data_IF_748162911087
#
_entry.id   IF_748162911087
#
_cell.length_a   1.000
_cell.length_b   1.000
_cell.length_c   1.000
_cell.angle_alpha   90.00
_cell.angle_beta   90.00
_cell.angle_gamma   90.00
#
_symmetry.space_group_name_H-M   'P 1'
#
loop_
_entity.id
_entity.type
_entity.pdbx_description
1 polymer ?
#
# COMPACT_ATOMS: atom_id res chain seq x y z
N UNK A 1 2.43 8.68 8.78
CA UNK A 1 1.86 7.75 7.25
C UNK A 1 1.11 6.94 7.71
N UNK A 2 0.27 5.86 6.63
CA UNK A 2 -0.78 5.01 7.52
C UNK A 2 0.44 4.29 8.15
N UNK A 3 0.04 3.37 9.65
CA UNK A 3 1.02 2.76 10.01
C UNK A 3 0.54 1.72 10.78
N UNK A 4 1.00 0.43 10.82
CA UNK A 4 0.53 -1.10 11.39
C UNK A 4 -0.51 -2.05 10.06
N UNK A 5 -0.21 -3.21 10.41
CA UNK A 5 -0.59 -4.24 9.32
C UNK A 5 -2.02 -3.67 9.23
N UNK A 6 -2.94 -4.31 7.98
CA UNK A 6 -3.55 -4.21 7.48
C UNK A 6 -4.61 -5.44 8.45
N UNK A 7 -5.79 -4.94 9.10
CA UNK A 7 -6.71 -6.33 9.59
C UNK A 7 -7.52 -6.93 8.25
N UNK A 8 -7.84 -6.59 7.43
CA UNK A 8 -8.19 -7.43 6.28
C UNK A 8 -7.70 -7.03 4.84
N UNK A 9 -8.02 -8.08 3.98
CA UNK A 9 -7.53 -7.67 2.69
C UNK A 9 -8.35 -8.62 1.98
N UNK A 10 -8.99 -8.11 0.97
CA UNK A 10 -9.35 -8.91 0.20
C UNK A 10 -9.19 -8.27 -1.45
N UNK A 11 -9.58 -9.13 -2.62
CA UNK A 11 -9.15 -9.10 -3.75
C UNK A 11 -10.45 -9.56 -5.08
N UNK A 12 -10.16 -8.59 -5.64
CA UNK A 12 -10.94 -9.29 -7.24
C UNK A 12 -10.02 -9.25 -7.88
N UNK A 13 -10.07 -9.61 -9.42
CA UNK A 13 -9.51 -9.90 -10.58
C UNK A 13 -10.25 -10.26 -11.63
N UNK A 14 -9.53 -10.27 -12.87
CA UNK A 14 -9.29 -11.07 -14.06
C UNK A 14 -8.31 -11.17 -14.84
N UNK A 15 -8.59 -12.52 -15.44
CA UNK A 15 -7.74 -13.23 -16.46
C UNK A 15 -6.37 -14.17 -15.61
N UNK A 16 -6.43 -14.05 -14.20
CA UNK A 16 -5.51 -14.70 -13.57
C UNK A 16 -5.68 -16.54 -13.51
N UNK A 17 -4.79 -17.27 -13.47
CA UNK A 17 -4.23 -18.88 -13.52
C UNK A 17 -3.34 -18.90 -12.49
N UNK A 18 -3.22 -20.35 -12.53
CA UNK A 18 -1.67 -20.33 -11.92
C UNK A 18 -0.71 -20.25 -12.05
N UNK A 19 -0.52 -19.68 -13.56
CA UNK A 19 1.16 -19.57 -14.03
C UNK A 19 0.65 -17.93 -14.63
N UNK A 20 -0.09 -17.18 -14.38
CA UNK A 20 -0.22 -15.80 -15.26
C UNK A 20 -1.15 -15.34 -14.23
N UNK A 21 -0.68 -13.55 -13.77
CA UNK A 21 -0.58 -12.96 -12.60
C UNK A 21 -2.42 -12.38 -13.73
N UNK A 22 -3.04 -11.49 -12.67
CA UNK A 22 -4.24 -10.98 -12.95
C UNK A 22 -3.64 -9.96 -14.30
N UNK A 23 -4.47 -9.98 -15.23
CA UNK A 23 -4.50 -9.27 -16.10
C UNK A 23 -5.04 -7.09 -15.45
N UNK A 24 -5.91 -7.64 -14.83
CA UNK A 24 -6.68 -6.08 -13.64
C UNK A 24 -6.72 -7.07 -12.75
N UNK A 25 -6.66 -6.27 -11.35
CA UNK A 25 -6.75 -6.82 -10.03
C UNK A 25 -7.21 -5.41 -9.25
N UNK A 26 -8.15 -5.61 -8.55
CA UNK A 26 -8.23 -4.56 -7.41
C UNK A 26 -8.35 -4.76 -6.16
N UNK A 27 -7.61 -4.41 -5.46
CA UNK A 27 -7.00 -4.94 -3.45
C UNK A 27 -7.63 -3.94 -2.90
N UNK A 28 -8.24 -4.63 -1.93
CA UNK A 28 -8.69 -4.12 -0.86
C UNK A 28 -8.31 -4.06 0.48
N UNK A 29 -7.87 -2.83 1.32
CA UNK A 29 -6.93 -3.17 2.55
C UNK A 29 -7.81 -2.20 3.40
N UNK A 30 -7.95 -2.79 4.33
CA UNK A 30 -9.00 -2.46 6.08
C UNK A 30 -7.27 -2.07 6.77
N UNK A 31 -6.80 -0.88 6.90
CA UNK A 31 -5.97 -0.66 7.77
C UNK A 31 -6.37 0.40 8.80
N UNK A 32 -5.76 0.26 9.89
CA UNK A 32 -5.59 1.04 11.40
C UNK A 32 -5.29 2.60 11.18
N UNK A 33 -6.90 3.49 11.31
CA UNK A 33 -6.32 4.75 11.11
C UNK A 33 -4.73 5.43 12.17
N UNK A 34 -4.69 6.46 11.92
CA UNK A 34 -3.90 7.69 12.77
C UNK A 34 -4.33 9.01 13.22
N UNK A 35 -3.40 10.01 13.80
CA UNK A 35 -4.03 11.01 14.03
C UNK A 35 -4.57 11.80 13.14
N UNK A 36 -3.70 11.40 11.89
CA UNK A 36 -4.19 12.09 10.68
C UNK A 36 -5.55 11.83 10.03
N UNK A 37 -6.14 11.29 10.42
CA UNK A 37 -7.05 10.20 10.05
C UNK A 37 -8.53 10.17 10.42
N UNK A 38 -9.70 10.74 9.82
CA UNK A 38 -10.96 10.68 10.53
C UNK A 38 -11.39 9.94 10.90
N UNK A 39 -11.08 8.21 10.52
CA UNK A 39 -11.75 7.36 11.04
C UNK A 39 -10.69 6.26 11.77
N UNK A 40 -10.66 5.62 12.56
CA UNK A 40 -10.21 4.86 12.94
C UNK A 40 -9.57 3.45 11.92
N UNK A 41 -10.52 3.28 11.30
CA UNK A 41 -10.28 2.00 9.99
C UNK A 41 -10.44 2.83 8.72
N UNK A 42 -9.27 2.86 8.00
CA UNK A 42 -8.92 3.32 6.47
C UNK A 42 -9.07 2.42 5.48
N UNK A 43 -10.10 2.57 4.59
CA UNK A 43 -9.66 1.24 3.34
C UNK A 43 -9.19 2.11 2.46
N UNK A 44 -8.21 1.16 2.27
CA UNK A 44 -6.59 1.55 0.97
C UNK A 44 -7.28 0.76 0.05
N UNK A 45 -7.07 0.82 -1.35
CA UNK A 45 -7.47 0.62 -2.11
C UNK A 45 -6.61 0.57 -3.63
N UNK A 46 -6.18 -0.54 -3.90
CA UNK A 46 -5.05 -1.09 -5.22
C UNK A 46 -5.41 -1.08 -6.41
N UNK A 47 -5.38 -0.15 -7.13
CA UNK A 47 -6.14 -0.64 -8.59
C UNK A 47 -5.13 -0.74 -9.92
N UNK A 48 -4.91 -2.34 -10.62
CA UNK A 48 -4.09 -2.71 -11.19
C UNK A 48 -4.85 -2.70 -12.40
N UNK A 49 -4.03 -2.76 -13.75
CA UNK A 49 -4.18 -2.95 -14.88
C UNK A 49 -5.01 -2.08 -15.60
N UNK A 50 -5.13 -0.71 -15.49
CA UNK A 50 -5.85 0.47 -16.39
C UNK A 50 -7.05 0.93 -15.12
N UNK A 51 -7.55 0.08 -14.57
CA UNK A 51 -8.37 0.39 -13.28
C UNK A 51 -8.31 1.66 -12.80
N UNK A 52 -9.07 2.74 -12.26
CA UNK A 52 -9.12 4.08 -11.87
C UNK A 52 -10.39 3.65 -10.92
N UNK A 53 -10.20 5.02 -9.35
CA UNK A 53 -11.22 4.39 -8.52
C UNK A 53 -12.32 5.18 -9.17
N UNK A 54 -13.37 5.10 -8.30
CA UNK A 54 -14.31 6.17 -8.77
C UNK A 54 -14.43 7.21 -7.96
N UNK A 55 -14.98 8.77 -8.70
CA UNK A 55 -14.64 9.77 -7.83
C UNK A 55 -16.36 10.37 -6.88
N UNK A 56 -16.29 9.30 -6.41
CA UNK A 56 -17.86 9.30 -5.93
C UNK A 56 -17.02 9.55 -3.83
N UNK A 57 -17.67 10.46 -3.47
CA UNK A 57 -17.12 11.27 -2.36
C UNK A 57 -15.60 11.73 -2.45
N UNK A 58 -14.87 11.82 -3.38
CA UNK A 58 -13.85 12.72 -3.53
C UNK A 58 -14.62 14.22 -3.83
N UNK A 59 -13.40 15.33 -3.80
CA UNK A 59 -13.69 16.64 -4.22
C UNK A 59 -13.44 17.30 -5.47
N UNK A 60 -12.85 16.15 -6.28
CA UNK A 60 -12.36 15.96 -7.56
C UNK A 60 -13.64 16.63 -8.60
N UNK A 61 -14.06 17.60 -9.24
CA UNK A 61 -15.31 17.86 -9.91
C UNK A 61 -15.04 16.98 -11.25
N UNK A 62 -16.33 15.77 -11.56
CA UNK A 62 -16.41 14.66 -12.76
C UNK A 62 -16.11 15.28 -13.87
N UNK A 63 -15.83 15.91 -14.35
CA UNK A 63 -15.22 16.16 -15.26
C UNK A 63 -13.66 16.61 -15.63
N UNK A 64 -13.22 16.06 -14.39
CA UNK A 64 -11.68 16.28 -14.61
C UNK A 64 -11.31 14.52 -14.65
N UNK A 65 -10.18 14.14 -15.09
CA UNK A 65 -9.84 12.99 -15.73
C UNK A 65 -8.58 12.71 -14.24
N UNK A 66 -8.82 11.13 -14.08
CA UNK A 66 -7.35 11.36 -12.97
C UNK A 66 -6.31 10.83 -13.87
N UNK A 67 -5.31 11.02 -13.40
CA UNK A 67 -4.00 10.43 -14.62
C UNK A 67 -3.70 9.06 -14.10
N UNK A 68 -2.85 8.86 -15.02
CA UNK A 68 -3.07 6.99 -15.67
C UNK A 68 -2.69 6.30 -14.36
N UNK A 69 -1.31 7.00 -13.53
CA UNK A 69 -1.11 6.13 -12.18
C UNK A 69 -0.76 7.19 -11.44
N UNK A 70 -0.83 7.05 -10.11
CA UNK A 70 -0.78 7.95 -8.87
C UNK A 70 -1.48 7.41 -7.50
N UNK A 71 -1.58 8.24 -6.68
CA UNK A 71 -2.68 8.61 -5.34
C UNK A 71 -3.74 9.10 -5.73
N UNK A 72 -5.22 8.68 -5.01
CA UNK A 72 -5.75 9.27 -4.92
C UNK A 72 -6.01 9.56 -2.91
N UNK A 73 -6.28 10.66 -2.50
CA UNK A 73 -5.95 10.68 -1.15
C UNK A 73 -7.32 11.55 -0.67
N UNK A 74 -8.65 11.52 0.24
CA UNK A 74 -10.03 11.71 -0.18
C UNK A 74 -9.77 12.34 1.26
N UNK A 75 -9.64 13.65 1.90
CA UNK A 75 -9.70 14.26 3.08
C UNK A 75 -11.24 14.67 3.42
N UNK A 76 -11.15 15.53 4.53
CA UNK A 76 -12.55 15.78 4.74
C UNK A 76 -13.09 17.08 4.06
N UNK A 77 -11.60 17.77 3.59
CA UNK A 77 -12.07 19.23 2.95
C UNK A 77 -11.90 19.42 1.88
N UNK A 78 -10.98 18.39 1.45
CA UNK A 78 -10.14 18.59 -0.06
C UNK A 78 -10.01 17.00 -0.37
N UNK A 79 -9.38 16.81 -1.45
CA UNK A 79 -8.58 15.30 -2.14
C UNK A 79 -7.33 16.23 -2.41
N UNK A 80 -6.85 15.39 -2.75
CA UNK A 80 -4.91 15.36 -2.97
C UNK A 80 -5.26 13.92 -4.05
N UNK A 81 -4.82 14.57 -5.30
CA UNK A 81 -4.80 13.58 -6.42
C UNK A 81 -3.04 14.00 -6.57
N UNK A 82 -2.32 12.89 -6.95
CA UNK A 82 -0.98 12.70 -6.85
C UNK A 82 -0.34 11.93 -7.79
N UNK A 83 -0.42 12.23 -8.97
CA UNK A 83 0.17 11.36 -10.09
C UNK A 83 1.61 11.11 -10.03
N UNK A 84 1.99 9.74 -10.34
CA UNK A 84 3.43 9.37 -9.99
C UNK A 84 4.39 9.66 -10.87
N UNK A 85 5.09 10.50 -10.06
CA UNK A 85 6.17 11.43 -10.68
C UNK A 85 5.70 12.56 -11.40
N UNK A 86 5.03 13.24 -10.73
CA UNK A 86 4.48 14.74 -10.80
C UNK A 86 3.73 15.77 -9.32
N UNK A 87 3.63 16.72 -9.97
CA UNK A 87 3.15 17.62 -8.94
C UNK A 87 2.32 17.30 -8.32
N UNK A 88 1.84 17.56 -6.97
CA UNK A 88 0.29 17.25 -6.16
C UNK A 88 -0.42 18.21 -6.72
N UNK A 89 -1.70 17.79 -7.01
CA UNK A 89 -2.84 18.45 -7.30
C UNK A 89 -3.94 18.65 -6.28
N UNK A 90 -4.65 19.56 -5.78
CA UNK A 90 -5.78 19.70 -4.56
C UNK A 90 -6.97 19.99 -5.45
N UNK A 91 -7.74 19.48 -4.78
CA UNK A 91 -9.26 19.89 -5.05
C UNK A 91 -10.44 20.29 -3.79
N UNK A 92 -10.94 21.25 -3.57
CA UNK A 92 -11.08 22.57 -4.69
C UNK A 92 -9.75 23.20 -4.79
N UNK A 93 -9.48 23.60 -5.38
CA UNK A 93 -7.79 24.00 -5.77
C UNK A 93 -7.68 25.49 -4.83
N UNK A 94 -8.91 26.31 -4.36
CA UNK A 94 -8.60 27.09 -3.40
C UNK A 94 -8.33 26.87 -2.02
N UNK A 95 -8.45 25.34 -1.61
CA UNK A 95 -8.13 25.13 -0.54
C UNK A 95 -6.59 24.42 -0.75
N UNK A 96 -5.73 24.90 -1.50
CA UNK A 96 -4.32 24.42 -1.54
C UNK A 96 -3.71 25.39 -0.90
N UNK A 97 -3.01 24.17 0.16
CA UNK A 97 -2.32 24.86 1.57
C UNK A 97 -1.32 25.87 1.00
N UNK A 98 -1.47 26.47 0.57
CA UNK A 98 -0.27 27.76 -0.32
C UNK A 98 1.28 28.05 1.14
N UNK A 99 2.27 28.01 0.36
CA UNK A 99 3.71 28.22 1.59
C UNK A 99 3.43 27.44 3.45
N UNK A 100 2.62 26.51 2.96
CA UNK A 100 2.77 25.42 3.92
C UNK A 100 3.11 24.20 4.08
N UNK A 101 3.40 23.85 2.34
CA UNK A 101 4.16 22.87 1.82
C UNK A 101 6.18 22.72 2.20
N UNK A 102 6.30 22.27 3.51
CA UNK A 102 7.50 21.89 3.11
C UNK A 102 8.28 21.11 2.13
N UNK A 103 9.17 22.03 1.45
CA UNK A 103 9.68 21.27 -0.07
C UNK A 103 11.16 20.13 0.72
N UNK A 104 10.75 18.82 1.12
CA UNK A 104 12.01 18.25 1.26
C UNK A 104 13.05 18.11 0.31
N UNK A 105 14.26 17.68 1.09
CA UNK A 105 15.57 17.86 0.60
C UNK A 105 15.53 17.11 -1.04
N UNK A 106 15.96 17.23 -1.89
CA UNK A 106 16.08 16.43 -2.93
C UNK A 106 17.58 15.32 -2.65
N UNK A 107 16.43 13.94 -2.66
CA UNK A 107 17.55 12.78 -2.08
C UNK A 107 18.06 11.64 -3.53
N UNK A 108 18.87 11.16 -3.39
CA UNK A 108 19.03 10.32 -4.21
C UNK A 108 19.14 8.58 -3.42
N UNK A 109 18.45 7.59 -3.90
CA UNK A 109 18.49 6.87 -3.12
C UNK A 109 19.84 5.91 -3.66
N UNK A 110 20.59 5.87 -3.70
CA UNK A 110 21.67 5.40 -4.53
C UNK A 110 22.96 5.86 -3.52
N UNK A 111 22.87 7.48 -3.82
CA UNK A 111 24.31 8.07 -2.86
C UNK A 111 23.53 7.69 -1.48
N UNK A 112 21.99 8.17 -1.20
CA UNK A 112 22.03 7.21 0.59
C UNK A 112 22.35 6.01 0.94
N UNK A 113 22.34 4.97 0.28
CA UNK A 113 22.76 3.81 0.51
C UNK A 113 24.44 4.01 0.87
N UNK A 114 25.26 4.51 -0.01
CA UNK A 114 27.07 4.34 -0.67
C UNK A 114 27.08 5.41 0.97
N UNK A 115 26.68 6.21 1.14
CA UNK A 115 27.07 7.69 1.98
C UNK A 115 26.51 6.61 3.48
N UNK A 116 25.76 5.98 3.75
CA UNK A 116 25.33 5.22 4.71
C UNK A 116 26.06 3.78 4.95
N UNK A 117 26.73 3.41 4.13
CA UNK A 117 27.80 2.39 4.21
C UNK A 117 29.37 2.94 4.59
N UNK A 118 29.51 3.92 4.23
CA UNK A 118 30.47 4.88 4.83
C UNK A 118 30.57 5.18 5.79
N UNK A 119 29.33 5.96 6.32
CA UNK A 119 29.09 6.81 7.42
C UNK A 119 28.65 5.93 8.68
N UNK A 120 28.04 4.71 8.26
CA UNK A 120 27.51 4.05 9.52
C UNK A 120 26.43 4.75 9.77
N UNK A 121 25.28 5.72 9.34
CA UNK A 121 24.29 6.16 9.17
C UNK A 121 23.15 5.27 8.42
N UNK A 122 21.92 5.06 9.19
CA UNK A 122 20.67 4.54 8.68
C UNK A 122 20.24 5.38 7.75
N UNK A 123 19.89 5.07 6.37
CA UNK A 123 19.52 5.78 5.26
C UNK A 123 17.93 5.73 5.77
N UNK A 124 16.96 6.91 4.85
CA UNK A 124 15.67 7.05 4.98
C UNK A 124 14.91 5.93 4.76
N UNK A 125 14.95 4.52 4.15
CA UNK A 125 14.34 3.73 4.03
C UNK A 125 14.69 2.36 4.48
N UNK A 126 15.02 2.14 5.96
CA UNK A 126 15.03 1.20 6.84
C UNK A 126 14.36 -0.02 6.82
N UNK A 127 14.70 -1.13 7.14
CA UNK A 127 13.99 -2.84 7.32
C UNK A 127 13.06 -2.73 7.94
N UNK A 128 12.79 -1.82 9.29
CA UNK A 128 11.56 -1.10 10.22
C UNK A 128 10.70 -0.64 9.64
N UNK A 129 10.73 -0.06 8.37
CA UNK A 129 9.68 0.57 7.35
C UNK A 129 9.72 -0.70 6.16
N UNK A 130 10.05 -0.96 5.40
CA UNK A 130 10.61 -1.41 4.04
C UNK A 130 9.44 -2.88 4.72
N UNK A 131 10.41 -3.64 5.70
CA UNK A 131 9.55 -4.63 6.41
C UNK A 131 8.10 -4.89 6.39
N UNK A 132 7.69 -4.05 7.06
CA UNK A 132 6.14 -3.70 7.34
C UNK A 132 5.33 -3.49 6.23
N UNK A 133 6.09 -2.35 5.17
CA UNK A 133 5.41 -2.00 3.63
C UNK A 133 5.34 -3.32 2.55
N UNK A 134 6.29 -4.20 2.49
CA UNK A 134 6.37 -4.93 2.01
C UNK A 134 5.71 -6.55 2.29
N UNK A 135 5.31 -6.62 3.57
CA UNK A 135 4.18 -7.51 4.13
C UNK A 135 2.72 -7.21 3.32
N UNK A 136 2.70 -5.59 3.63
CA UNK A 136 1.17 -5.36 3.32
C UNK A 136 1.21 -5.81 1.81
N UNK A 137 2.25 -5.25 0.71
CA UNK A 137 2.27 -5.77 -0.75
C UNK A 137 1.70 -7.09 -0.94
N UNK A 138 2.75 -8.26 -0.19
CA UNK A 138 2.32 -9.35 -0.58
C UNK A 138 1.16 -10.42 0.55
N UNK A 139 0.47 -9.63 1.06
CA UNK A 139 -0.42 -10.04 1.62
C UNK A 139 -1.47 -9.48 0.57
N UNK A 140 -1.48 -8.61 -0.34
CA UNK A 140 -2.55 -8.66 -1.74
C UNK A 140 -2.24 -9.79 -2.82
N UNK A 141 -1.16 -10.16 -2.87
CA UNK A 141 -0.62 -10.70 -3.80
C UNK A 141 -1.44 -12.40 -3.49
N UNK A 142 -1.31 -12.65 -1.94
CA UNK A 142 -2.00 -13.86 -1.43
C UNK A 142 -3.38 -14.05 -1.68
N UNK A 143 -4.52 -12.45 -1.41
CA UNK A 143 -5.67 -12.28 -1.15
C UNK A 143 -6.09 -12.37 -2.90
N UNK A 144 -5.67 -11.84 -3.80
CA UNK A 144 -5.85 -12.27 -5.71
C UNK A 144 -5.81 -14.40 -5.47
N UNK A 145 -5.65 -14.90 -5.06
CA UNK A 145 -5.71 -15.74 -5.20
C UNK A 145 -7.01 -16.81 -4.71
N UNK A 146 -7.43 -15.83 -3.50
CA UNK A 146 -8.87 -16.28 -2.93
C UNK A 146 -9.79 -15.04 -3.26
N UNK A 147 -10.11 -15.44 -4.79
CA UNK A 147 -10.53 -13.87 -5.10
C UNK A 147 -12.34 -14.02 -4.53
N UNK A 148 -12.50 -12.86 -4.11
CA UNK A 148 -14.08 -12.32 -3.69
C UNK A 148 -13.99 -13.00 -2.08
N UNK A 149 -12.68 -13.18 -1.44
CA UNK A 149 -12.73 -13.93 -0.38
C UNK A 149 -11.85 -12.62 0.98
N UNK A 150 -12.86 -12.56 1.61
CA UNK A 150 -12.04 -11.47 3.05
C UNK A 150 -11.03 -12.43 3.93
N UNK A 151 -9.92 -12.15 3.66
CA UNK A 151 -8.78 -12.65 4.66
C UNK A 151 -8.19 -11.99 5.79
N UNK A 152 -8.50 -12.56 6.96
CA UNK A 152 -8.39 -11.56 8.44
C UNK A 152 -6.97 -11.67 8.89
N UNK A 153 -6.11 -10.97 8.81
CA UNK A 153 -4.78 -10.84 9.20
C UNK A 153 -4.33 -10.74 10.50
N UNK A 154 -3.74 -11.39 11.42
CA UNK A 154 -2.95 -11.28 12.63
C UNK A 154 -1.63 -11.13 12.35
N UNK A 155 -1.13 -10.07 12.21
CA UNK A 155 0.17 -9.53 12.24
C UNK A 155 1.52 -10.46 12.99
N UNK A 156 0.75 -10.20 14.73
CA UNK A 156 1.85 -10.67 15.83
C UNK A 156 1.79 -11.85 15.60
N UNK A 157 0.40 -13.15 15.22
CA UNK A 157 0.88 -14.50 14.89
C UNK A 157 1.25 -14.77 13.36
N UNK A 158 1.13 -13.84 12.33
CA UNK A 158 2.23 -14.36 11.63
C UNK A 158 1.15 -15.14 10.39
N UNK A 159 -0.65 -14.44 10.35
CA UNK A 159 -1.10 -15.61 9.75
C UNK A 159 -2.78 -15.22 9.46
N UNK A 160 -3.48 -16.19 8.83
CA UNK A 160 -4.67 -15.12 8.81
C UNK A 160 -5.37 -16.56 9.59
N UNK A 161 -6.39 -15.88 10.22
CA UNK A 161 -6.92 -16.17 11.10
C UNK A 161 -8.34 -17.07 11.10
N UNK A 162 -8.83 -17.01 9.59
CA UNK A 162 -9.67 -17.36 9.02
C UNK A 162 -9.68 -18.15 7.87
N UNK A 163 -8.48 -18.55 7.31
CA UNK A 163 -8.34 -19.10 6.03
C UNK A 163 -7.16 -20.10 6.23
N UNK A 164 -7.20 -21.10 6.49
CA UNK A 164 -6.08 -22.26 6.75
C UNK A 164 -5.07 -22.69 5.35
N UNK A 165 -6.06 -22.41 3.98
CA UNK A 165 -5.34 -22.78 2.86
C UNK A 165 -4.01 -21.34 2.35
N UNK A 166 -5.08 -20.25 2.72
CA UNK A 166 -4.63 -18.71 2.53
C UNK A 166 -3.14 -18.49 3.35
N UNK A 167 -3.15 -19.46 4.57
CA UNK A 167 -1.30 -19.53 5.37
C UNK A 167 -0.40 -20.55 4.80
N UNK A 168 -0.94 -21.49 3.63
CA UNK A 168 0.12 -22.12 3.24
C UNK A 168 0.85 -21.36 2.00
N UNK A 169 0.35 -20.12 1.94
CA UNK A 169 1.44 -19.21 0.96
C UNK A 169 2.25 -18.06 1.54
N UNK A 170 1.75 -18.08 3.30
CA UNK A 170 2.40 -17.16 4.58
C UNK A 170 4.12 -17.26 4.36
N UNK A 171 4.59 -18.67 4.02
CA UNK A 171 5.81 -19.12 4.22
C UNK A 171 5.86 -20.63 3.49
N UNK A 172 7.16 -20.72 3.08
CA UNK A 172 7.38 -21.93 2.14
C UNK A 172 8.40 -22.84 2.96
N UNK A 173 8.21 -24.22 2.58
CA UNK A 173 9.22 -25.12 2.95
C UNK A 173 10.61 -24.41 2.39
N UNK A 174 11.51 -24.60 3.39
CA UNK A 174 12.80 -24.16 3.10
C UNK A 174 13.29 -25.23 2.86
N UNK A 175 14.41 -25.35 1.74
CA UNK A 175 15.79 -26.81 2.01
C UNK A 175 15.85 -27.28 2.75
N UNK A 176 16.31 -28.56 3.49
CA UNK A 176 16.76 -28.91 4.81
C UNK A 176 18.25 -27.99 4.67
N UNK A 177 18.54 -27.32 5.82
CA UNK A 177 20.00 -26.52 6.29
C UNK A 177 19.90 -24.94 5.66
N UNK A 178 18.87 -24.94 5.29
CA UNK A 178 18.28 -23.72 4.84
C UNK A 178 16.98 -22.84 5.37
N UNK A 179 16.48 -23.41 6.55
CA UNK A 179 15.21 -22.64 7.38
C UNK A 179 15.68 -21.28 8.20
N UNK A 180 14.48 -20.59 7.61
CA UNK A 180 14.31 -19.32 8.68
C UNK A 180 14.02 -19.45 9.98
N UNK A 181 14.34 -19.24 10.54
CA UNK A 181 13.62 -19.43 12.02
C UNK A 181 12.66 -18.36 11.94
N UNK A 182 11.66 -18.10 12.37
CA UNK A 182 10.99 -16.79 13.19
C UNK A 182 12.16 -15.72 14.08
N UNK A 183 11.85 -14.84 13.45
CA UNK A 183 13.03 -14.04 14.65
C UNK A 183 11.99 -13.68 15.41
N UNK A 184 11.91 -14.02 17.69
CA UNK A 184 11.07 -13.40 18.37
C UNK A 184 10.77 -12.11 18.62
#
# INVERSE_FOLDING_TARGET
GLEGAPFEIEASHSGMNDEVWAAQATVHYLLPGTEYTEKERIRVTWYHGGLQPSLAGSHVPEKYALPNSGSLIIGTEGTLVLPHVGEPIFYPEENYPQGSIEVAEDLNHYHGFVDGCISGKQPSDGFDYAGPLSEVVLLGNIAQRFRGETLKWDAKAMRFTNNDAANAFVSKHYRPGWEINAVA
#
